data_IF_005098621732
#
_entry.id   IF_005098621732
#
_cell.length_a   1.000
_cell.length_b   1.000
_cell.length_c   1.000
_cell.angle_alpha   90.00
_cell.angle_beta   90.00
_cell.angle_gamma   90.00
#
_symmetry.space_group_name_H-M   'P 1'
#
loop_
_entity.id
_entity.type
_entity.pdbx_description
1 polymer ?
#
# COMPACT_ATOMS: atom_id res chain seq x y z
N UNK A 1 23.65 8.55 -19.39
CA UNK A 1 22.80 7.33 -19.16
C UNK A 1 23.79 6.54 -18.30
N UNK A 2 23.13 7.22 -17.05
CA UNK A 2 23.29 6.16 -15.39
C UNK A 2 22.54 6.33 -14.77
N UNK A 3 22.16 5.09 -14.00
CA UNK A 3 20.96 4.48 -12.98
C UNK A 3 20.79 5.24 -11.78
N UNK A 4 20.43 6.33 -11.58
CA UNK A 4 20.43 6.40 -10.10
C UNK A 4 19.16 6.99 -9.56
N UNK A 5 17.95 6.92 -9.70
CA UNK A 5 17.26 7.16 -8.33
C UNK A 5 16.67 6.24 -7.41
N UNK A 6 18.04 4.90 -6.63
CA UNK A 6 18.09 4.73 -6.12
C UNK A 6 18.91 5.37 -4.87
N UNK A 7 18.46 5.67 -3.89
CA UNK A 7 19.15 6.56 -2.45
C UNK A 7 19.09 8.06 -2.25
N UNK A 8 17.99 8.26 -1.93
CA UNK A 8 18.85 9.15 -0.90
C UNK A 8 18.04 9.21 0.23
N UNK A 9 19.10 8.16 0.98
CA UNK A 9 18.54 8.01 2.71
C UNK A 9 19.87 9.36 2.66
N UNK A 10 19.19 10.27 2.76
CA UNK A 10 20.11 11.27 3.62
C UNK A 10 19.94 11.58 4.65
N UNK A 11 20.45 11.34 5.90
CA UNK A 11 20.36 12.15 7.16
C UNK A 11 19.40 11.77 8.38
N UNK A 12 19.53 10.79 8.98
CA UNK A 12 19.11 10.35 10.52
C UNK A 12 17.96 10.56 10.64
N UNK A 13 17.89 9.56 10.91
CA UNK A 13 16.24 8.03 12.02
C UNK A 13 15.19 8.90 10.80
N UNK A 14 15.81 7.96 9.48
CA UNK A 14 14.04 6.97 9.59
C UNK A 14 13.63 6.38 10.88
N UNK A 15 12.60 7.04 11.29
CA UNK A 15 11.74 5.99 12.57
C UNK A 15 11.82 4.88 12.06
N UNK A 16 12.52 3.48 12.64
CA UNK A 16 11.71 2.75 12.55
C UNK A 16 10.47 2.79 13.31
N UNK A 17 9.62 3.41 12.71
CA UNK A 17 8.26 3.32 13.50
C UNK A 17 7.49 1.94 13.70
N UNK A 18 7.66 0.96 14.66
CA UNK A 18 7.94 -0.06 15.17
C UNK A 18 6.17 -0.19 14.68
N UNK A 19 5.75 -1.30 14.04
CA UNK A 19 4.32 -1.98 13.23
C UNK A 19 3.42 -1.36 14.78
N UNK A 20 3.35 -1.49 15.85
CA UNK A 20 2.83 -0.82 17.17
C UNK A 20 2.58 0.42 17.03
N UNK A 21 3.20 1.75 16.10
CA UNK A 21 3.15 2.94 15.86
C UNK A 21 2.16 3.00 14.74
N UNK A 22 1.88 1.97 14.40
CA UNK A 22 1.08 2.71 13.29
C UNK A 22 -0.54 2.20 13.07
N UNK A 23 -0.69 1.48 14.52
CA UNK A 23 -2.14 1.66 14.95
C UNK A 23 -2.93 3.39 14.66
N UNK A 24 -3.88 3.08 13.44
CA UNK A 24 -4.21 4.32 13.40
C UNK A 24 -5.13 4.09 11.63
N UNK A 25 -6.16 5.31 11.76
CA UNK A 25 -6.80 5.53 10.55
C UNK A 25 -5.51 5.97 9.15
N UNK A 26 -5.29 5.28 8.16
CA UNK A 26 -4.02 5.59 7.50
C UNK A 26 -4.61 5.69 6.03
N UNK A 27 -4.47 7.42 5.57
CA UNK A 27 -4.71 8.16 4.26
C UNK A 27 -3.45 8.08 3.06
N UNK A 28 -3.68 7.25 2.35
CA UNK A 28 -1.93 7.36 2.00
C UNK A 28 -2.29 8.25 0.93
N UNK A 29 -2.89 8.78 0.18
CA UNK A 29 -3.77 9.96 -0.43
C UNK A 29 -3.41 11.34 0.37
N UNK A 30 -3.93 11.48 1.36
CA UNK A 30 -3.89 12.71 2.31
C UNK A 30 -2.22 12.57 2.75
N UNK A 31 -1.45 12.06 2.73
CA UNK A 31 -0.34 11.84 3.44
C UNK A 31 1.01 12.11 2.47
N UNK A 32 1.68 13.06 2.23
CA UNK A 32 2.39 13.44 1.18
C UNK A 32 3.41 13.58 1.37
N UNK A 33 4.10 12.56 2.70
CA UNK A 33 5.39 11.70 3.02
C UNK A 33 5.77 10.22 2.63
N UNK A 34 4.53 9.69 2.63
CA UNK A 34 4.53 8.17 2.49
C UNK A 34 6.14 7.37 1.67
N UNK A 35 6.26 6.92 2.46
CA UNK A 35 7.64 6.23 2.21
C UNK A 35 7.00 4.70 2.08
N UNK A 36 8.07 4.26 0.76
CA UNK A 36 8.18 2.92 0.67
C UNK A 36 8.01 2.08 1.62
N UNK A 37 9.32 2.13 3.09
CA UNK A 37 9.02 1.38 4.14
C UNK A 37 7.34 1.60 4.76
N UNK A 38 7.38 2.91 4.72
CA UNK A 38 5.80 2.88 5.32
C UNK A 38 5.23 2.27 5.27
N UNK A 39 4.58 2.89 3.56
CA UNK A 39 3.93 1.75 2.85
C UNK A 39 3.56 -0.15 3.34
N UNK A 40 4.79 -0.79 2.98
CA UNK A 40 5.03 -1.91 3.11
C UNK A 40 4.83 -2.49 4.55
N UNK A 41 5.14 -1.99 5.46
CA UNK A 41 4.40 -1.96 6.98
C UNK A 41 3.18 -2.24 6.88
N UNK A 42 2.83 -0.55 6.25
CA UNK A 42 1.07 -0.37 7.19
C UNK A 42 0.47 -1.25 6.17
N UNK A 43 0.96 -1.57 4.86
CA UNK A 43 0.11 -2.61 3.87
C UNK A 43 0.27 -4.10 4.48
N UNK A 44 1.41 -5.01 5.01
CA UNK A 44 1.03 -5.90 5.70
C UNK A 44 0.76 -5.86 6.70
N UNK A 45 0.18 -4.89 7.75
CA UNK A 45 -0.54 -4.68 9.16
C UNK A 45 -1.87 -4.82 8.59
N UNK A 46 -2.51 -3.91 7.57
CA UNK A 46 -3.71 -3.85 6.76
C UNK A 46 -4.00 -5.47 6.56
N UNK A 47 -3.27 -6.17 6.10
CA UNK A 47 -3.25 -7.61 5.26
C UNK A 47 -3.73 -8.81 6.69
N UNK A 48 -3.07 -8.84 7.81
CA UNK A 48 -3.15 -9.11 8.66
C UNK A 48 -3.83 -9.03 9.70
N UNK A 49 -4.54 -7.69 9.40
CA UNK A 49 -5.88 -7.24 10.53
C UNK A 49 -7.21 -7.55 9.22
N UNK A 50 -7.25 -7.00 8.50
CA UNK A 50 -8.53 -7.00 7.27
C UNK A 50 -8.45 -7.39 6.56
N UNK A 51 -7.59 -8.00 5.73
CA UNK A 51 -7.27 -9.04 4.63
C UNK A 51 -7.00 -8.78 3.62
N UNK A 52 -6.93 -9.00 2.50
CA UNK A 52 -6.49 -8.97 1.06
C UNK A 52 -8.02 -7.91 0.38
N UNK A 53 -8.82 -8.26 0.81
CA UNK A 53 -9.52 -7.08 -0.02
C UNK A 53 -9.39 -5.34 0.21
N UNK A 54 -8.97 -5.42 1.69
CA UNK A 54 -8.96 -3.89 2.14
C UNK A 54 -7.66 -3.57 1.93
N UNK A 55 -6.41 -4.90 1.41
CA UNK A 55 -5.31 -4.27 1.17
C UNK A 55 -5.35 -4.01 -0.57
N UNK A 56 -5.81 -4.54 -1.57
CA UNK A 56 -6.97 -4.16 -2.54
C UNK A 56 -6.89 -3.16 -3.03
N UNK A 57 -7.63 -2.86 -1.83
CA UNK A 57 -9.32 -1.42 -1.96
C UNK A 57 -7.72 0.27 -1.81
N UNK A 58 -6.93 0.08 -0.83
CA UNK A 58 -5.88 1.20 -0.45
C UNK A 58 -4.78 1.24 -1.72
N UNK A 59 -4.30 0.21 -2.52
CA UNK A 59 -3.54 -0.17 -3.56
C UNK A 59 -3.19 0.97 -4.69
N UNK A 60 -4.79 1.48 -5.53
CA UNK A 60 -4.76 2.40 -5.99
C UNK A 60 -4.46 3.85 -5.38
N UNK A 61 -4.58 4.06 -4.10
CA UNK A 61 -3.97 5.32 -3.50
C UNK A 61 -2.46 5.35 -3.33
N UNK A 62 -1.99 4.19 -2.85
CA UNK A 62 -0.52 4.19 -1.98
C UNK A 62 -0.15 4.16 -3.68
N UNK A 63 -0.31 3.33 -4.54
CA UNK A 63 0.62 3.72 -5.90
C UNK A 63 0.68 5.15 -6.86
N UNK A 64 0.35 6.28 -6.17
CA UNK A 64 0.22 7.52 -6.15
C UNK A 64 1.47 8.58 -5.67
N UNK A 65 1.87 7.79 -4.59
CA UNK A 65 2.69 7.89 -3.81
C UNK A 65 4.04 7.46 -3.76
N UNK A 66 3.90 5.74 -4.11
CA UNK A 66 5.52 5.07 -4.12
C UNK A 66 5.53 4.09 -5.16
N UNK A 67 6.67 3.86 -5.72
CA UNK A 67 6.28 2.37 -6.76
C UNK A 67 5.93 1.14 -5.61
N UNK A 68 4.86 0.53 -6.44
CA UNK A 68 4.47 -1.21 -6.04
C UNK A 68 5.15 -1.94 -5.87
N UNK A 69 6.63 -2.40 -7.09
CA UNK A 69 7.05 -3.00 -7.32
C UNK A 69 8.38 -3.04 -5.70
N UNK A 70 9.10 -1.49 -5.87
CA UNK A 70 9.75 -1.44 -4.35
C UNK A 70 8.80 -1.87 -3.27
N UNK A 71 8.18 -1.75 -3.40
CA UNK A 71 6.87 -2.19 -1.95
C UNK A 71 6.75 -3.67 -2.09
N UNK A 72 6.45 -4.33 -2.92
CA UNK A 72 6.86 -5.27 -2.74
C UNK A 72 8.44 -6.36 -3.07
N UNK A 73 9.12 -5.26 -3.32
CA UNK A 73 10.77 -6.13 -3.10
C UNK A 73 10.98 -5.82 -1.44
N UNK A 74 10.66 -4.85 -0.98
CA UNK A 74 11.12 -4.57 0.70
C UNK A 74 10.59 -5.69 1.26
N UNK A 75 8.88 -5.89 1.61
CA UNK A 75 8.21 -6.81 2.18
C UNK A 75 8.95 -8.10 1.75
N UNK A 76 9.67 -8.60 0.31
CA UNK A 76 10.30 -9.85 0.71
C UNK A 76 11.42 -9.79 1.48
N UNK A 77 12.67 -8.72 1.43
CA UNK A 77 13.49 -8.42 2.09
C UNK A 77 13.10 -8.59 3.77
N UNK A 78 12.19 -8.39 4.13
CA UNK A 78 11.59 -7.87 5.39
C UNK A 78 11.27 -9.57 5.93
N UNK A 79 10.66 -10.35 5.43
CA UNK A 79 10.17 -11.70 5.28
C UNK A 79 11.75 -12.04 5.25
N UNK A 80 12.39 -12.32 4.48
CA UNK A 80 13.55 -13.56 5.13
C UNK A 80 14.90 -12.51 5.90
N UNK A 81 14.67 -11.01 6.53
CA UNK A 81 15.34 -10.70 7.71
C UNK A 81 15.03 -11.45 8.85
N UNK A 82 13.54 -11.36 8.50
CA UNK A 82 12.83 -12.17 9.94
C UNK A 82 13.30 -13.28 9.86
N UNK A 83 13.05 -14.25 9.49
CA UNK A 83 13.46 -15.46 9.03
C UNK A 83 14.94 -15.53 9.31
N UNK A 84 16.11 -15.03 9.10
CA UNK A 84 17.55 -14.81 9.56
C UNK A 84 17.59 -14.89 10.98
N UNK A 85 16.50 -13.77 11.28
CA UNK A 85 16.55 -13.64 12.43
C UNK A 85 15.63 -14.26 13.78
N UNK A 86 14.78 -15.21 13.13
CA UNK A 86 14.00 -16.36 13.77
C UNK A 86 12.75 -15.14 14.54
N UNK A 87 12.08 -14.05 13.98
CA UNK A 87 11.03 -13.97 14.38
C UNK A 87 10.13 -13.86 13.61
N UNK A 88 9.62 -15.33 14.09
CA UNK A 88 8.13 -15.65 13.50
C UNK A 88 6.86 -14.27 12.99
N UNK A 89 6.90 -13.42 14.12
CA UNK A 89 5.66 -12.56 13.91
C UNK A 89 5.88 -11.74 13.17
N UNK A 90 7.28 -11.73 12.64
CA UNK A 90 7.50 -10.69 11.18
C UNK A 90 7.25 -11.47 10.28
N UNK A 91 7.97 -12.22 10.06
CA UNK A 91 8.27 -13.71 9.28
C UNK A 91 6.49 -13.92 8.60
N UNK A 92 5.66 -14.05 9.62
CA UNK A 92 4.12 -14.42 9.22
C UNK A 92 3.56 -13.40 8.59
N UNK A 93 4.02 -11.95 9.27
CA UNK A 93 3.24 -10.50 8.73
C UNK A 93 3.60 -10.05 7.70
N UNK A 94 5.01 -10.04 7.30
CA UNK A 94 5.60 -9.79 5.80
C UNK A 94 5.11 -11.03 4.85
N UNK A 95 5.47 -12.13 5.02
CA UNK A 95 4.88 -13.06 4.02
C UNK A 95 3.80 -13.39 3.69
N UNK A 96 2.69 -13.14 4.74
CA UNK A 96 1.57 -12.95 4.17
C UNK A 96 1.01 -11.92 3.25
N UNK A 97 1.56 -10.22 2.90
CA UNK A 97 1.76 -9.15 2.44
C UNK A 97 2.18 -9.96 0.81
N UNK A 98 3.30 -10.37 0.67
CA UNK A 98 4.02 -11.05 -0.20
C UNK A 98 3.59 -11.91 -0.89
N UNK A 99 2.71 -13.34 -0.23
CA UNK A 99 2.46 -14.15 -0.74
C UNK A 99 0.90 -13.80 -1.88
N UNK A 100 0.12 -12.74 -0.88
CA UNK A 100 -1.22 -12.25 -1.45
C UNK A 100 -0.63 -11.56 -2.89
N UNK A 101 0.38 -11.23 -3.07
CA UNK A 101 0.58 -9.93 -3.98
C UNK A 101 0.09 -9.78 -4.97
N UNK A 102 0.31 -10.97 -5.83
CA UNK A 102 -0.58 -11.05 -7.42
C UNK A 102 -1.91 -11.01 -6.97
N UNK A 103 -2.58 -11.40 -6.04
CA UNK A 103 -4.13 -11.61 -6.00
C UNK A 103 -5.06 -9.98 -5.29
N UNK A 104 -4.02 -9.43 -5.11
CA UNK A 104 -4.63 -8.05 -4.24
C UNK A 104 -3.81 -6.90 -5.09
N UNK A 105 -2.88 -7.19 -6.29
CA UNK A 105 -2.97 -6.17 -7.09
C UNK A 105 -3.70 -6.57 -8.35
N UNK A 106 -4.27 -7.73 -8.68
CA UNK A 106 -4.59 -8.13 -9.71
C UNK A 106 -6.47 -7.37 -9.50
N UNK A 107 -6.99 -8.06 -7.96
CA UNK A 107 -7.92 -6.85 -7.52
C UNK A 107 -7.72 -5.18 -7.48
N UNK A 108 -7.00 -4.87 -7.06
CA UNK A 108 -6.77 -3.17 -7.08
C UNK A 108 -7.12 -2.95 -8.42
N UNK A 109 -7.36 -3.50 -9.51
CA UNK A 109 -7.65 -3.30 -10.83
C UNK A 109 -9.04 -2.67 -10.78
N UNK A 110 -9.79 -3.60 -10.44
CA UNK A 110 -11.49 -3.04 -9.88
C UNK A 110 -11.59 -1.85 -9.43
N UNK A 111 -10.93 -1.56 -8.54
CA UNK A 111 -11.08 -0.61 -7.65
C UNK A 111 -10.49 0.79 -8.40
N UNK A 112 -9.47 0.76 -8.96
CA UNK A 112 -9.29 1.57 -9.78
C UNK A 112 -10.09 2.06 -11.50
N UNK A 113 -10.83 0.65 -11.93
CA UNK A 113 -11.46 0.91 -13.06
C UNK A 113 -13.21 1.60 -12.64
N UNK A 114 -13.21 1.74 -11.46
CA UNK A 114 -14.46 1.98 -11.16
C UNK A 114 -14.69 3.75 -10.99
N UNK A 115 -15.18 4.16 -12.03
CA UNK A 115 -15.51 5.60 -11.76
C UNK A 115 -16.34 6.13 -10.14
N UNK A 116 -15.52 6.75 -9.52
CA UNK A 116 -16.69 7.29 -8.68
C UNK A 116 -17.88 8.14 -9.24
N UNK A 117 -18.41 7.27 -9.83
CA UNK A 117 -20.01 7.82 -10.11
C UNK A 117 -20.26 8.55 -9.15
N UNK A 118 -19.82 9.83 -9.35
CA UNK A 118 -21.02 11.14 -9.57
C UNK A 118 -22.16 10.95 -10.73
N UNK A 119 -22.69 10.13 -9.24
CA UNK A 119 -24.41 10.03 -10.30
C UNK A 119 -25.10 11.90 -10.21
N UNK A 120 -24.69 12.56 -11.61
CA UNK A 120 -25.15 13.34 -12.11
C UNK A 120 -26.62 12.85 -12.50
N UNK A 121 -27.62 13.28 -11.90
CA UNK A 121 -28.59 12.86 -12.32
C UNK A 121 -28.95 14.06 -13.17
N UNK A 122 -28.88 13.79 -14.38
CA UNK A 122 -29.43 14.21 -15.69
C UNK A 122 -31.06 14.49 -15.14
N UNK A 123 -31.66 15.41 -15.05
CA UNK A 123 -33.03 15.90 -14.74
C UNK A 123 -33.10 16.47 -16.33
N UNK A 124 -34.11 15.53 -16.65
CA UNK A 124 -33.87 16.12 -18.16
C UNK A 124 -35.66 16.39 -17.94
N UNK A 125 -35.94 18.06 -17.92
CA UNK A 125 -36.97 19.22 -17.55
C UNK A 125 -37.82 18.90 -19.02
N UNK A 126 -38.62 18.01 -19.22
CA UNK A 126 -39.59 17.86 -20.71
C UNK A 126 -40.24 19.05 -21.15
N UNK A 127 -39.66 20.03 -21.62
CA UNK A 127 -39.98 21.61 -22.17
C UNK A 127 -41.21 20.80 -23.49
N UNK A 128 -42.05 21.28 -23.16
CA UNK A 128 -43.59 21.13 -23.39
C UNK A 128 -43.22 22.03 -24.70
N UNK A 129 -43.47 22.04 -25.95
CA UNK A 129 -44.58 22.77 -26.79
C UNK A 129 -45.64 22.16 -28.11
#
# INVERSE_FOLDING_TARGET
LERGGIFEAKGGKARLLSPSHLEGAWDAAADERVSVWEATVRLAAVMSKDGADKVAELLPSVQTRVNLDAVKELGFLLFHEAEKKKDTKDAILFNGLVSAWGDVTEQARKYASAPRSSQQAFDFDEDED
#
